data_IF_700988802271
#
_entry.id   IF_700988802271
#
_cell.length_a   1.000
_cell.length_b   1.000
_cell.length_c   1.000
_cell.angle_alpha   90.00
_cell.angle_beta   90.00
_cell.angle_gamma   90.00
#
_symmetry.space_group_name_H-M   'P 1'
#
loop_
_entity.id
_entity.type
_entity.pdbx_description
1 polymer ?
#
# COMPACT_ATOMS: atom_id res chain seq x y z
N UNK A 1 -17.00 -9.64 -20.64
CA UNK A 1 -17.49 -8.46 -19.64
C UNK A 1 -17.55 -9.66 -17.89
N UNK A 2 -18.07 -10.84 -17.68
CA UNK A 2 -17.93 -11.70 -16.20
C UNK A 2 -16.52 -12.04 -16.35
N UNK A 3 -15.53 -12.63 -17.27
CA UNK A 3 -14.37 -12.84 -17.10
C UNK A 3 -13.48 -10.96 -16.40
N UNK A 4 -13.40 -10.52 -17.15
CA UNK A 4 -12.83 -8.90 -16.67
C UNK A 4 -13.62 -8.84 -15.28
N UNK A 5 -14.80 -8.74 -14.65
CA UNK A 5 -14.58 -8.53 -13.40
C UNK A 5 -14.40 -9.46 -12.37
N UNK A 6 -14.17 -10.60 -13.22
CA UNK A 6 -13.58 -11.69 -12.23
C UNK A 6 -12.30 -11.72 -11.88
N UNK A 7 -11.50 -11.10 -12.96
CA UNK A 7 -10.19 -10.95 -12.76
C UNK A 7 -10.04 -9.65 -11.78
N UNK A 8 -10.20 -8.62 -12.34
CA UNK A 8 -10.40 -7.33 -10.88
C UNK A 8 -10.95 -7.74 -9.72
N UNK A 9 -11.63 -8.38 -9.56
CA UNK A 9 -11.70 -8.97 -8.41
C UNK A 9 -10.70 -9.71 -7.63
N UNK A 10 -10.20 -10.59 -8.42
CA UNK A 10 -9.30 -11.48 -7.72
C UNK A 10 -8.10 -11.43 -7.72
N UNK A 11 -7.62 -9.86 -8.46
CA UNK A 11 -6.09 -9.36 -7.86
C UNK A 11 -6.49 -8.32 -7.21
N UNK A 12 -8.11 -7.60 -6.70
CA UNK A 12 -8.32 -6.84 -5.60
C UNK A 12 -7.73 -7.70 -4.10
N UNK A 13 -8.06 -8.96 -4.22
CA UNK A 13 -8.16 -9.55 -3.25
C UNK A 13 -6.84 -10.15 -2.53
N UNK A 14 -5.80 -10.08 -3.91
CA UNK A 14 -4.37 -10.15 -3.85
C UNK A 14 -3.60 -8.70 -2.81
N UNK A 15 -4.10 -7.39 -3.21
CA UNK A 15 -4.12 -6.43 -2.25
C UNK A 15 -4.19 -6.48 -0.95
N UNK A 16 -5.19 -7.16 -0.98
CA UNK A 16 -5.84 -7.70 0.72
C UNK A 16 -4.83 -8.65 1.95
N UNK A 17 -4.73 -9.04 0.62
CA UNK A 17 -3.15 -10.54 1.42
C UNK A 17 -2.07 -10.15 1.66
N UNK A 18 -1.62 -9.33 0.91
CA UNK A 18 -0.26 -8.32 0.86
C UNK A 18 -0.73 -7.22 2.11
N UNK A 19 -1.95 -6.80 2.33
CA UNK A 19 -2.02 -6.27 3.33
C UNK A 19 -2.17 -6.80 4.54
N UNK A 20 -2.83 -7.77 4.82
CA UNK A 20 -2.61 -8.99 5.80
C UNK A 20 -1.47 -9.23 6.25
N UNK A 21 -0.44 -9.81 5.02
CA UNK A 21 1.04 -10.33 5.83
C UNK A 21 1.83 -8.73 6.05
N UNK A 22 1.75 -7.42 5.61
CA UNK A 22 2.49 -6.60 6.35
C UNK A 22 1.70 -5.77 7.70
N UNK A 23 0.12 -6.01 7.94
CA UNK A 23 0.15 -5.76 9.10
C UNK A 23 0.17 -6.99 10.35
N UNK A 24 0.34 -8.04 10.12
CA UNK A 24 0.57 -9.03 10.97
C UNK A 24 2.28 -9.14 11.21
N UNK A 25 2.71 -8.98 9.89
CA UNK A 25 4.36 -9.21 10.51
C UNK A 25 4.52 -7.37 10.97
N UNK A 26 4.31 -6.24 10.66
CA UNK A 26 5.01 -5.44 11.14
C UNK A 26 4.01 -4.62 12.04
N UNK A 27 2.92 -4.80 12.30
CA UNK A 27 2.58 -4.25 13.27
C UNK A 27 2.31 -5.75 15.00
N UNK A 28 1.68 -6.49 14.66
CA UNK A 28 1.16 -6.92 15.58
C UNK A 28 2.12 -8.36 16.19
N UNK A 29 2.70 -8.56 15.49
CA UNK A 29 3.79 -9.64 15.63
C UNK A 29 4.81 -8.89 16.29
N UNK A 30 5.10 -7.63 15.49
CA UNK A 30 5.43 -6.79 16.60
C UNK A 30 5.69 -6.04 18.04
N UNK A 31 4.68 -6.30 18.21
CA UNK A 31 3.82 -5.45 19.23
C UNK A 31 3.52 -7.01 20.40
N UNK A 32 4.06 -7.99 19.88
CA UNK A 32 3.92 -9.28 21.10
C UNK A 32 5.55 -9.39 21.92
N UNK A 33 6.69 -9.17 20.90
CA UNK A 33 8.02 -9.66 21.08
C UNK A 33 7.94 -8.43 22.56
N UNK A 34 7.71 -7.65 23.10
CA UNK A 34 7.77 -7.17 24.01
C UNK A 34 7.50 -7.49 25.58
N UNK A 35 6.20 -8.35 25.81
CA UNK A 35 5.54 -9.07 26.87
C UNK A 35 5.65 -10.82 26.48
N UNK A 36 7.21 -10.96 27.00
CA UNK A 36 7.23 -12.59 27.07
C UNK A 36 6.78 -13.06 28.51
N UNK A 37 5.45 -13.65 28.46
CA UNK A 37 5.09 -14.41 29.82
C UNK A 37 3.74 -14.37 29.70
N UNK A 38 3.44 -15.51 29.05
CA UNK A 38 2.44 -16.78 28.81
C UNK A 38 2.32 -17.19 27.33
N UNK A 39 2.22 -19.00 27.96
CA UNK A 39 2.29 -20.04 26.95
C UNK A 39 0.24 -20.13 26.90
N UNK A 40 -0.35 -19.34 25.91
CA UNK A 40 -1.56 -19.73 25.27
C UNK A 40 -1.93 -19.43 24.08
N UNK A 41 -2.01 -20.90 23.52
CA UNK A 41 -2.39 -20.74 21.66
C UNK A 41 -3.27 -20.00 21.43
N UNK A 42 -2.84 -19.02 20.85
CA UNK A 42 -3.60 -17.55 19.82
C UNK A 42 -4.46 -18.23 19.38
N UNK A 43 -5.64 -18.22 19.50
CA UNK A 43 -6.81 -18.47 18.48
C UNK A 43 -6.31 -17.44 17.36
N UNK A 44 -6.07 -17.67 16.38
CA UNK A 44 -5.58 -17.01 14.85
C UNK A 44 -6.80 -15.55 15.10
N UNK A 45 -6.81 -14.61 15.27
CA UNK A 45 -7.98 -13.84 15.15
C UNK A 45 -7.72 -12.76 13.92
N UNK A 46 -9.33 -13.94 13.18
CA UNK A 46 -9.36 -13.63 11.55
C UNK A 46 -9.83 -11.99 11.46
N UNK A 47 -8.47 -11.00 11.13
CA UNK A 47 -8.37 -9.87 11.20
C UNK A 47 -8.81 -9.51 9.86
N UNK A 48 -9.59 -8.79 9.65
CA UNK A 48 -9.87 -8.00 9.01
C UNK A 48 -8.80 -6.89 8.23
N UNK A 49 -8.27 -6.98 7.55
CA UNK A 49 -6.92 -5.89 6.97
C UNK A 49 -7.27 -4.45 6.75
N UNK A 50 -8.64 -4.52 5.93
CA UNK A 50 -9.90 -3.36 5.63
C UNK A 50 -9.93 -2.49 6.86
N UNK A 51 -10.19 -3.10 7.96
CA UNK A 51 -10.79 -2.52 8.95
C UNK A 51 -10.06 -2.28 10.43
N UNK A 52 -8.40 -3.26 10.14
CA UNK A 52 -7.64 -3.05 11.49
C UNK A 52 -7.21 -1.63 11.69
N UNK A 53 -7.29 -1.06 12.83
CA UNK A 53 -7.26 0.21 13.25
C UNK A 53 -5.61 0.21 13.84
N UNK A 54 -4.85 0.44 13.47
CA UNK A 54 -3.53 1.10 13.06
C UNK A 54 -3.38 1.95 14.69
N UNK A 55 -2.81 1.53 15.88
CA UNK A 55 -2.95 2.37 16.93
C UNK A 55 -2.51 3.49 16.99
N UNK A 56 -2.36 5.06 17.33
CA UNK A 56 -2.21 6.22 17.21
C UNK A 56 -0.78 7.17 17.91
N UNK A 57 0.17 5.89 17.66
CA UNK A 57 1.05 5.84 17.89
C UNK A 57 2.00 7.09 16.97
N UNK A 58 1.89 7.15 15.81
CA UNK A 58 2.33 8.59 14.73
C UNK A 58 3.37 8.30 14.27
N UNK A 59 4.12 7.04 14.27
CA UNK A 59 5.22 6.82 13.35
C UNK A 59 5.63 6.68 12.04
N UNK A 60 6.49 7.26 12.06
CA UNK A 60 6.59 6.95 10.12
C UNK A 60 5.89 5.68 9.60
N UNK A 61 6.69 4.54 10.16
CA UNK A 61 5.89 3.41 9.77
C UNK A 61 4.32 3.16 9.84
N UNK A 62 3.70 3.56 11.24
CA UNK A 62 2.65 2.79 11.05
C UNK A 62 1.74 4.44 10.43
N UNK A 63 1.90 5.57 9.94
CA UNK A 63 1.60 6.38 8.89
C UNK A 63 1.41 6.28 7.51
N UNK A 64 2.92 5.32 7.06
CA UNK A 64 2.88 4.59 5.79
C UNK A 64 2.14 3.40 5.43
N UNK A 65 1.92 2.50 6.60
CA UNK A 65 0.82 1.59 6.38
C UNK A 65 -0.12 1.98 6.76
N UNK A 66 -0.55 2.82 7.13
CA UNK A 66 -2.04 3.47 7.33
C UNK A 66 -2.31 3.88 5.73
N UNK A 67 -1.56 4.99 5.18
CA UNK A 67 -1.83 4.94 3.43
C UNK A 67 -1.80 3.38 2.80
N UNK A 68 -0.57 2.87 3.21
CA UNK A 68 -1.22 1.83 2.19
C UNK A 68 -2.58 0.85 2.70
N UNK A 69 -3.47 0.53 3.68
CA UNK A 69 -4.52 0.41 4.12
C UNK A 69 -5.48 1.11 3.12
N UNK A 70 -5.11 2.58 3.01
CA UNK A 70 -6.44 3.62 2.11
C UNK A 70 -6.20 3.00 0.40
N UNK A 71 -5.05 3.03 0.42
CA UNK A 71 -4.63 2.52 -0.90
C UNK A 71 -5.64 1.17 -1.66
N UNK A 72 -5.10 0.31 -0.65
CA UNK A 72 -5.94 -1.10 -0.64
C UNK A 72 -7.73 -0.78 -0.90
N UNK A 73 -7.93 -0.01 -0.14
CA UNK A 73 -9.68 0.22 0.36
C UNK A 73 -10.10 0.66 -1.00
N UNK A 74 -9.39 1.48 -1.44
CA UNK A 74 -9.63 2.16 -2.71
C UNK A 74 -9.91 1.61 -4.12
N UNK A 75 -8.93 0.26 -3.83
CA UNK A 75 -8.55 -0.85 -5.17
C UNK A 75 -9.88 -1.35 -5.05
N UNK A 76 -10.24 -1.85 -3.21
CA UNK A 76 -11.21 -2.68 -3.21
C UNK A 76 -12.78 -1.97 -3.80
N UNK A 77 -12.68 -0.49 -3.43
CA UNK A 77 -13.97 0.17 -4.25
C UNK A 77 -14.02 0.12 -5.50
N UNK A 78 -12.50 0.13 -6.13
CA UNK A 78 -12.72 -0.16 -7.67
C UNK A 78 -13.57 -1.03 -8.03
N UNK A 79 -12.76 -2.47 -7.48
CA UNK A 79 -13.38 -3.70 -7.80
C UNK A 79 -15.40 -3.82 -7.54
N UNK A 80 -15.54 -3.93 -6.65
CA UNK A 80 -17.16 -3.37 -6.63
C UNK A 80 -17.55 -2.72 -7.24
N UNK A 81 -17.39 -1.74 -7.61
CA UNK A 81 -18.06 -0.20 -8.55
C UNK A 81 -17.97 -1.18 -9.91
N UNK A 82 -16.80 -1.67 -10.35
CA UNK A 82 -16.79 -2.35 -11.66
C UNK A 82 -17.61 -3.78 -12.16
N UNK A 83 -17.84 -4.08 -10.20
CA UNK A 83 -18.57 -5.62 -10.28
C UNK A 83 -20.27 -4.67 -10.84
N UNK A 84 -20.23 -3.40 -9.73
CA UNK A 84 -21.69 -3.16 -9.97
C UNK A 84 -22.54 -2.04 -11.33
N UNK A 85 -21.53 -1.97 -12.50
CA UNK A 85 -20.91 -1.28 -12.59
C UNK A 85 -21.66 0.56 -13.17
N UNK A 86 -21.09 0.84 -11.66
CA UNK A 86 -21.21 2.18 -10.81
C UNK A 86 -20.28 3.32 -11.18
N UNK A 87 -21.10 3.54 -12.95
CA UNK A 87 -19.74 4.51 -13.87
C UNK A 87 -18.93 5.68 -12.61
N UNK A 88 -19.49 6.30 -12.09
CA UNK A 88 -19.29 7.51 -11.18
C UNK A 88 -18.30 7.19 -9.97
N UNK A 89 -18.80 5.85 -9.80
CA UNK A 89 -18.03 5.17 -7.95
C UNK A 89 -16.37 4.56 -8.55
N UNK A 90 -16.27 3.99 -9.50
CA UNK A 90 -15.35 3.83 -10.68
C UNK A 90 -14.46 4.90 -10.98
N UNK A 91 -14.72 6.07 -11.56
CA UNK A 91 -14.14 7.40 -11.46
C UNK A 91 -13.54 8.09 -9.85
N UNK A 92 -14.36 8.04 -8.78
CA UNK A 92 -14.15 8.21 -7.72
C UNK A 92 -12.93 7.30 -7.06
N UNK A 93 -13.07 6.08 -7.10
CA UNK A 93 -12.22 4.88 -6.57
C UNK A 93 -10.62 5.34 -7.29
N UNK A 94 -10.57 5.23 -8.55
CA UNK A 94 -9.12 5.36 -9.22
C UNK A 94 -8.68 7.03 -8.99
N UNK A 95 -9.87 7.80 -8.72
CA UNK A 95 -8.81 9.04 -8.23
C UNK A 95 -7.90 9.09 -7.05
N UNK A 96 -8.87 8.15 -5.68
CA UNK A 96 -7.94 7.75 -4.08
C UNK A 96 -7.12 7.05 -4.76
N UNK A 97 -7.42 6.01 -5.53
CA UNK A 97 -5.95 4.94 -5.73
C UNK A 97 -5.03 6.09 -6.00
N UNK A 98 -4.91 7.17 -7.16
CA UNK A 98 -4.04 8.14 -7.90
C UNK A 98 -3.31 8.67 -6.69
N UNK A 99 -4.01 8.94 -5.62
CA UNK A 99 -3.87 10.25 -4.72
C UNK A 99 -3.23 9.22 -3.52
N UNK A 100 -3.61 8.44 -2.74
CA UNK A 100 -2.87 7.60 -2.20
C UNK A 100 -1.48 6.89 -3.15
N UNK A 101 -1.26 6.22 -3.78
CA UNK A 101 0.34 6.17 -4.49
C UNK A 101 0.69 6.98 -4.42
N UNK A 102 0.22 7.99 -4.86
CA UNK A 102 1.12 9.36 -4.57
C UNK A 102 1.54 10.22 -3.62
N UNK A 103 1.12 9.53 -2.77
CA UNK A 103 1.35 10.00 -1.21
C UNK A 103 2.16 8.71 -0.69
N UNK A 104 2.06 7.63 -0.80
CA UNK A 104 3.09 6.45 -0.86
C UNK A 104 4.45 6.81 -1.48
N UNK A 105 4.50 6.80 -2.40
CA UNK A 105 5.58 7.47 -3.14
C UNK A 105 6.16 8.67 -2.55
N UNK A 106 5.72 10.22 -2.18
CA UNK A 106 6.13 10.56 -1.18
C UNK A 106 6.66 10.31 0.13
N UNK A 107 5.99 9.93 0.46
CA UNK A 107 6.44 9.24 2.31
C UNK A 107 7.35 8.02 1.82
N UNK A 108 7.42 7.25 1.36
CA UNK A 108 8.72 6.38 0.87
C UNK A 108 10.09 6.90 0.70
N UNK A 109 9.73 8.15 -0.69
CA UNK A 109 11.38 9.21 -0.79
C UNK A 109 11.57 9.62 1.10
N UNK A 110 10.32 10.37 1.42
CA UNK A 110 10.96 11.06 2.14
C UNK A 110 11.86 10.16 3.61
N UNK A 111 10.78 8.82 4.03
CA UNK A 111 11.37 7.70 5.17
C UNK A 111 13.12 7.58 4.39
N UNK A 112 13.30 6.84 3.03
CA UNK A 112 14.46 6.28 2.33
C UNK A 112 15.54 7.57 2.55
N UNK A 113 15.48 8.75 2.88
CA UNK A 113 16.93 9.61 3.26
C UNK A 113 17.33 8.80 4.46
N UNK A 114 16.65 8.28 5.64
CA UNK A 114 17.22 7.91 6.83
C UNK A 114 17.66 6.05 6.58
N UNK A 115 17.22 6.24 5.91
CA UNK A 115 17.55 4.06 5.54
C UNK A 115 18.53 4.28 5.06
N UNK A 116 19.86 3.07 5.40
CA UNK A 116 21.17 2.98 4.98
C UNK A 116 20.40 2.63 3.03
N UNK A 117 21.84 3.09 2.43
CA UNK A 117 22.15 2.92 0.96
C UNK A 117 21.90 1.13 0.65
N UNK A 118 21.36 0.81 0.04
CA UNK A 118 21.33 -0.72 -0.24
C UNK A 118 19.97 -1.03 -1.47
N UNK A 119 20.25 -2.24 -1.92
CA UNK A 119 19.42 -2.68 -3.03
C UNK A 119 17.83 -2.77 -2.47
N UNK A 120 17.49 -3.02 -1.07
CA UNK A 120 16.23 -2.93 -0.56
C UNK A 120 15.87 -1.61 -0.56
N UNK A 121 16.18 -0.43 -0.20
CA UNK A 121 16.06 0.98 -0.21
C UNK A 121 15.58 1.22 -2.16
N UNK A 122 17.03 0.81 -3.19
CA UNK A 122 16.44 1.06 -4.67
C UNK A 122 15.26 0.32 -5.08
N UNK A 123 15.10 -1.03 -4.27
CA UNK A 123 13.58 -2.08 -4.66
C UNK A 123 12.94 -0.96 -4.51
N UNK A 124 12.50 -0.52 -3.62
CA UNK A 124 11.25 0.01 -2.79
C UNK A 124 11.03 1.02 -3.26
N UNK A 125 12.03 2.35 -3.68
CA UNK A 125 11.98 3.27 -4.31
C UNK A 125 11.48 3.21 -5.55
N UNK A 126 11.76 2.56 -6.08
CA UNK A 126 11.61 2.41 -7.45
C UNK A 126 10.08 1.40 -7.49
N UNK A 127 9.55 0.41 -6.73
CA UNK A 127 8.48 -0.04 -7.03
C UNK A 127 6.72 0.73 -6.34
N UNK A 128 7.06 1.93 -5.55
CA UNK A 128 6.66 2.75 -4.80
C UNK A 128 6.47 4.18 -6.44
N UNK A 129 7.75 4.30 -7.17
CA UNK A 129 7.15 5.39 -8.02
C UNK A 129 6.57 4.40 -9.21
N UNK A 130 6.50 3.01 -9.34
CA UNK A 130 5.83 2.19 -10.59
C UNK A 130 3.91 2.15 -10.10
N UNK A 131 3.96 1.71 -8.81
CA UNK A 131 2.75 2.19 -7.95
C UNK A 131 2.21 3.86 -8.33
N UNK A 132 3.01 4.32 -8.40
CA UNK A 132 2.39 5.99 -8.65
C UNK A 132 2.17 6.40 -9.99
N UNK A 133 3.05 6.11 -11.18
CA UNK A 133 3.04 5.99 -12.21
C UNK A 133 1.69 5.09 -13.11
N UNK A 134 1.58 4.30 -12.64
CA UNK A 134 0.43 3.01 -12.81
C UNK A 134 -1.08 3.04 -12.72
N UNK A 135 -1.02 4.01 -11.37
CA UNK A 135 -2.12 4.93 -10.69
C UNK A 135 -2.91 5.77 -11.46
N UNK A 136 -2.16 6.67 -11.98
CA UNK A 136 -2.46 7.74 -12.48
C UNK A 136 -2.31 7.15 -14.31
N UNK A 137 -2.36 6.17 -14.71
CA UNK A 137 -2.48 5.33 -16.16
C UNK A 137 -3.78 4.85 -15.85
N UNK A 138 -4.19 4.15 -14.64
CA UNK A 138 -5.43 3.23 -14.35
C UNK A 138 -6.36 4.36 -14.08
N UNK A 139 -6.29 5.30 -13.60
CA UNK A 139 -7.49 6.62 -13.95
C UNK A 139 -7.68 7.13 -14.86
N UNK A 140 -6.95 7.17 -15.96
CA UNK A 140 -7.20 7.36 -16.91
C UNK A 140 -8.08 6.75 -18.25
N UNK A 141 -7.95 5.05 -17.93
CA UNK A 141 -8.53 4.25 -19.00
C UNK A 141 -9.48 3.67 -17.89
N UNK A 142 -9.58 4.09 -16.58
CA UNK A 142 -11.44 4.02 -16.22
C UNK A 142 -12.08 4.72 -16.46
N UNK A 143 -11.51 5.99 -16.34
CA UNK A 143 -12.21 7.38 -16.82
C UNK A 143 -12.91 7.35 -18.28
N UNK A 144 -11.96 6.34 -19.32
CA UNK A 144 -12.03 6.41 -20.53
C UNK A 144 -13.33 5.51 -20.77
N UNK A 145 -13.30 4.16 -19.82
CA UNK A 145 -14.43 3.25 -19.54
C UNK A 145 -15.32 3.22 -18.79
N UNK A 146 -15.44 4.52 -17.93
CA UNK A 146 -16.67 4.64 -17.43
C UNK A 146 -17.50 5.96 -18.55
N UNK A 147 -16.68 6.41 -19.31
CA UNK A 147 -17.71 7.01 -20.75
C UNK A 147 -18.28 6.67 -21.59
N UNK A 148 -17.52 5.34 -21.96
CA UNK A 148 -17.80 4.54 -23.11
C UNK A 148 -19.34 3.77 -22.76
N UNK A 149 -20.07 3.75 -24.15
CA UNK A 149 -21.03 3.27 -23.78
C UNK A 149 -21.31 1.67 -24.06
N UNK A 150 -22.61 1.35 -24.00
CA UNK A 150 -22.76 -0.41 -24.18
C UNK A 150 -22.14 -0.97 -25.43
N UNK A 151 -22.17 0.26 -26.27
CA UNK A 151 -22.38 -0.85 -27.89
C UNK A 151 -20.74 -0.44 -28.12
N UNK A 152 -19.39 -0.25 -27.17
CA UNK A 152 -18.34 0.10 -27.51
C UNK A 152 -17.64 -0.90 -27.10
N UNK A 153 -16.67 -1.26 -28.12
CA UNK A 153 -15.64 -2.31 -27.98
C UNK A 153 -14.56 -1.75 -27.26
N UNK A 154 -15.03 -2.53 -25.67
CA UNK A 154 -13.49 -2.45 -24.85
C UNK A 154 -12.93 -3.33 -24.28
N UNK A 155 -12.80 -4.02 -24.96
CA UNK A 155 -11.83 -4.99 -25.01
C UNK A 155 -10.33 -4.79 -24.53
N UNK A 156 -9.63 -4.01 -25.59
CA UNK A 156 -8.49 -4.13 -25.63
C UNK A 156 -7.96 -2.87 -23.77
N UNK A 157 -9.10 -1.90 -23.72
CA UNK A 157 -9.47 -1.40 -23.07
C UNK A 157 -9.83 -1.90 -21.32
N UNK A 158 -10.33 -3.24 -21.29
CA UNK A 158 -10.21 -4.01 -20.30
C UNK A 158 -8.80 -4.82 -19.95
N UNK A 159 -8.42 -5.16 -21.06
CA UNK A 159 -6.97 -5.81 -20.85
C UNK A 159 -5.86 -5.09 -20.29
N UNK A 160 -5.86 -3.74 -21.52
CA UNK A 160 -5.14 -2.91 -20.14
C UNK A 160 -5.21 -2.48 -18.74
N UNK A 161 -6.33 -2.33 -18.40
CA UNK A 161 -6.84 -1.94 -17.29
C UNK A 161 -6.19 -3.45 -16.33
N UNK A 162 -6.49 -4.56 -16.57
CA UNK A 162 -6.18 -5.96 -16.26
C UNK A 162 -4.39 -5.93 -16.15
N UNK A 163 -4.06 -5.51 -16.52
CA UNK A 163 -1.97 -5.43 -16.55
C UNK A 163 -1.83 -4.64 -16.18
N UNK A 164 -2.44 -3.13 -16.01
CA UNK A 164 -2.11 -2.29 -15.15
C UNK A 164 -2.68 -2.68 -13.53
N UNK A 165 -3.46 -3.12 -13.26
CA UNK A 165 -3.71 -4.10 -12.74
C UNK A 165 -2.24 -4.96 -11.58
N UNK A 166 -2.58 -6.04 -12.99
CA UNK A 166 -1.21 -6.88 -12.31
C UNK A 166 0.20 -6.51 -11.87
N UNK A 167 0.49 -5.18 -12.93
CA UNK A 167 1.42 -4.80 -12.45
C UNK A 167 1.53 -3.72 -11.34
N UNK A 168 0.36 -3.07 -10.98
CA UNK A 168 0.53 -2.39 -9.37
C UNK A 168 0.29 -3.67 -8.17
N UNK A 169 -0.34 -4.70 -8.55
CA UNK A 169 0.11 -5.88 -7.40
C UNK A 169 1.74 -6.51 -7.36
N UNK A 170 2.55 -6.83 -8.15
CA UNK A 170 3.33 -7.09 -8.17
C UNK A 170 4.16 -5.50 -7.25
N UNK A 171 3.80 -4.86 -7.80
CA UNK A 171 4.69 -3.64 -7.48
C UNK A 171 4.24 -3.65 -5.46
N UNK A 172 3.11 -3.44 -5.41
CA UNK A 172 2.30 -3.69 -4.00
C UNK A 172 2.98 -4.47 -3.09
N UNK A 173 3.03 -5.95 -3.47
CA UNK A 173 3.79 -7.11 -3.20
C UNK A 173 5.06 -6.70 -2.43
N UNK A 174 6.01 -6.16 -3.66
CA UNK A 174 7.29 -5.97 -2.99
C UNK A 174 7.81 -4.95 -1.93
N UNK A 175 6.38 -3.79 -1.87
CA UNK A 175 6.82 -3.07 -1.27
C UNK A 175 6.09 -3.17 0.29
N UNK A 176 4.90 -4.39 0.34
CA UNK A 176 4.49 -4.60 1.52
C UNK A 176 5.62 -5.88 2.32
N UNK A 177 6.28 -6.08 1.35
CA UNK A 177 7.19 -7.10 2.00
C UNK A 177 8.21 -7.05 2.14
N UNK A 178 8.81 -5.73 1.69
CA UNK A 178 10.06 -5.08 2.28
C UNK A 178 10.39 -4.82 3.91
N UNK A 179 10.36 -6.25 4.41
CA UNK A 179 10.61 -5.96 6.09
C UNK A 179 11.72 -5.26 6.61
N UNK A 180 12.94 -5.42 6.12
CA UNK A 180 14.04 -4.64 6.09
C UNK A 180 13.88 -3.78 6.12
N UNK A 181 13.04 -2.45 5.20
CA UNK A 181 13.08 -1.20 5.28
C UNK A 181 11.88 -1.10 6.71
N UNK A 182 11.03 -1.76 6.49
CA UNK A 182 10.21 -1.03 7.83
C UNK A 182 10.66 -1.37 9.10
N UNK A 183 11.38 -2.35 9.44
CA UNK A 183 12.57 -2.36 10.37
C UNK A 183 13.56 -0.93 10.45
N UNK A 184 14.26 -0.65 9.36
CA UNK A 184 15.05 0.43 9.47
C UNK A 184 14.12 1.69 9.65
N UNK A 185 13.09 1.52 9.18
CA UNK A 185 12.05 2.78 9.06
C UNK A 185 11.72 3.33 11.21
N UNK A 186 11.65 2.40 11.82
CA UNK A 186 11.77 2.17 13.13
C UNK A 186 12.99 2.81 14.16
N UNK A 187 14.27 2.23 13.06
CA UNK A 187 15.26 3.05 14.12
C UNK A 187 15.82 4.32 13.51
N UNK A 188 14.81 4.58 12.22
CA UNK A 188 15.41 5.93 11.91
C UNK A 188 14.48 7.14 12.98
N UNK A 189 13.60 6.59 13.31
CA UNK A 189 12.44 7.58 13.81
C UNK A 189 13.26 7.59 14.91
N UNK A 190 13.87 6.83 15.79
CA UNK A 190 14.42 6.91 17.21
C UNK A 190 15.66 8.31 16.87
N UNK A 191 16.52 8.28 15.82
CA UNK A 191 17.73 9.22 15.85
C UNK A 191 17.19 10.19 15.85
N UNK A 192 15.93 10.69 15.61
CA UNK A 192 15.49 12.06 15.76
C UNK A 192 15.51 12.56 16.76
N UNK A 193 16.69 13.61 17.86
CA UNK A 193 16.52 13.87 18.72
C UNK A 193 17.53 13.28 19.97
N UNK A 194 18.72 12.95 19.68
CA UNK A 194 19.81 13.38 20.76
C UNK A 194 20.76 14.96 20.35
N UNK A 195 20.17 15.59 20.06
CA UNK A 195 21.44 17.10 20.61
C UNK A 195 21.25 17.72 21.76
N UNK A 196 22.02 16.33 22.30
CA UNK A 196 22.62 16.75 24.11
C UNK A 196 23.75 16.29 24.32
N UNK A 197 24.85 17.05 23.67
CA UNK A 197 26.81 16.67 23.97
C UNK A 197 27.25 17.98 23.18
N UNK A 198 27.01 19.08 23.81
CA UNK A 198 28.23 20.05 23.50
C UNK A 198 29.04 19.72 23.61
N UNK A 199 30.22 19.37 22.61
CA UNK A 199 31.84 19.51 23.00
C UNK A 199 32.17 20.69 22.71
N UNK A 200 32.30 21.62 24.12
CA UNK A 200 32.47 22.87 24.41
C UNK A 200 34.40 22.46 24.43
N UNK A 201 34.84 22.60 23.29
CA UNK A 201 36.59 22.95 22.82
C UNK A 201 36.63 24.21 24.05
N UNK A 202 37.64 23.82 25.42
CA UNK A 202 37.97 24.58 25.96
C UNK A 202 39.30 25.04 25.79
N UNK A 203 39.89 26.12 25.11
CA UNK A 203 40.88 26.81 25.22
C UNK A 203 41.63 26.43 24.18
#
# INVERSE_FOLDING_TARGET
>A
MAEFKKQVKDISVKFEDSLLYLIDNQIINNDLDDDDDDDDQEEQQVINPLEYKIQPVNTPKERFIELIQKATKSINSLSSSIDKNERSNMIYATRDISTHFTQINEEATRICRNVPEGKAKEKFLENTSKLKTSSVQMKINISVKASSDESDDVNELNSKIIGLLELMEQCFEVVTHSDRIYNDMDFASDTSFSTSGGWNTVS
#
